data_IF_275195139184
#
_entry.id   IF_275195139184
#
_cell.length_a   1.000
_cell.length_b   1.000
_cell.length_c   1.000
_cell.angle_alpha   90.00
_cell.angle_beta   90.00
_cell.angle_gamma   90.00
#
_symmetry.space_group_name_H-M   'P 1'
#
loop_
_entity.id
_entity.type
_entity.pdbx_description
1 polymer ?
#
# COMPACT_ATOMS: atom_id res chain seq x y z
N UNK A 1 6.84 -17.84 -0.22
CA UNK A 1 8.43 -17.37 -0.33
C UNK A 1 8.72 -17.08 1.19
N UNK A 2 10.14 -17.28 1.78
CA UNK A 2 10.19 -17.48 2.64
C UNK A 2 11.14 -16.32 3.07
N UNK A 3 10.95 -15.79 4.39
CA UNK A 3 11.88 -14.43 4.36
C UNK A 3 12.72 -14.07 4.27
N UNK A 4 13.88 -15.17 3.67
CA UNK A 4 15.21 -15.30 3.21
C UNK A 4 15.26 -15.14 1.69
N UNK A 5 14.62 -15.33 1.08
CA UNK A 5 14.35 -15.55 -0.27
C UNK A 5 13.73 -14.04 -0.88
N UNK A 6 12.64 -13.57 0.02
CA UNK A 6 12.21 -12.23 0.21
C UNK A 6 13.01 -10.78 -0.19
N UNK A 7 13.99 -10.91 1.35
CA UNK A 7 14.96 -10.37 1.73
C UNK A 7 16.32 -10.21 0.09
N UNK A 8 16.40 -11.25 -0.17
CA UNK A 8 17.02 -11.55 -1.28
C UNK A 8 16.82 -11.11 -2.66
N UNK A 9 15.82 -11.05 -2.94
CA UNK A 9 15.01 -10.36 -4.09
C UNK A 9 14.75 -8.58 -4.13
N UNK A 10 14.73 -8.41 -2.91
CA UNK A 10 14.43 -6.74 -2.23
C UNK A 10 15.79 -6.30 -2.66
N UNK A 11 16.87 -7.45 -2.39
CA UNK A 11 17.88 -5.89 -2.42
C UNK A 11 19.02 -6.51 -3.60
N UNK A 12 18.59 -7.23 -4.70
CA UNK A 12 18.79 -7.82 -6.17
C UNK A 12 19.08 -6.35 -6.82
N UNK A 13 18.85 -5.19 -6.93
CA UNK A 13 18.65 -4.24 -7.38
C UNK A 13 19.24 -3.36 -6.87
N UNK A 14 19.92 -3.59 -5.45
CA UNK A 14 21.03 -2.76 -4.67
C UNK A 14 22.05 -2.86 -4.42
N UNK A 15 23.04 -3.09 -5.05
CA UNK A 15 24.47 -3.30 -4.93
C UNK A 15 25.41 -2.76 -4.28
N UNK A 16 25.04 -1.68 -3.65
CA UNK A 16 25.03 -0.88 -2.55
C UNK A 16 25.17 -1.91 -1.13
N UNK A 17 24.11 -2.93 -1.01
CA UNK A 17 24.03 -3.64 0.22
C UNK A 17 24.63 -5.34 -0.17
N UNK A 18 25.37 -5.13 -0.26
CA UNK A 18 26.45 -6.45 -0.63
C UNK A 18 27.35 -6.52 0.38
N UNK A 19 28.00 -5.36 0.88
CA UNK A 19 28.71 -5.40 2.16
C UNK A 19 27.57 -5.88 3.35
N UNK A 20 26.82 -6.02 3.28
CA UNK A 20 25.70 -6.16 4.68
C UNK A 20 25.60 -8.00 4.68
N UNK A 21 25.73 -7.78 6.11
CA UNK A 21 25.85 -9.63 6.61
C UNK A 21 24.19 -9.57 6.63
N UNK A 22 23.47 -11.17 6.48
CA UNK A 22 22.51 -11.39 5.94
C UNK A 22 21.23 -11.14 7.46
N UNK A 23 21.53 -10.93 8.37
CA UNK A 23 20.71 -10.43 9.36
C UNK A 23 20.77 -9.12 9.00
N UNK A 24 21.60 -8.51 8.71
CA UNK A 24 21.21 -6.75 8.91
C UNK A 24 19.92 -6.47 7.99
N UNK A 25 20.44 -7.36 6.64
CA UNK A 25 19.48 -7.38 5.64
C UNK A 25 18.45 -7.80 5.82
N UNK A 26 17.84 -8.67 6.54
CA UNK A 26 16.78 -9.29 7.24
C UNK A 26 16.13 -7.85 8.20
N UNK A 27 16.62 -7.59 8.84
CA UNK A 27 16.43 -6.48 10.21
C UNK A 27 15.80 -5.39 9.36
N UNK A 28 16.58 -5.02 8.19
CA UNK A 28 16.68 -3.75 7.63
C UNK A 28 15.12 -4.09 6.74
N UNK A 29 14.79 -5.31 5.89
CA UNK A 29 13.96 -5.31 5.40
C UNK A 29 12.30 -5.46 6.16
N UNK A 30 12.73 -5.92 7.04
CA UNK A 30 11.57 -5.71 8.42
C UNK A 30 11.11 -4.61 8.81
N UNK A 31 11.89 -3.82 8.70
CA UNK A 31 12.32 -2.25 9.56
C UNK A 31 11.21 -1.43 8.69
N UNK A 32 11.59 -1.37 7.46
CA UNK A 32 11.54 -0.81 5.84
C UNK A 32 10.03 -1.31 5.66
N UNK A 33 9.75 -2.69 5.92
CA UNK A 33 8.03 -2.75 5.42
C UNK A 33 7.44 -2.31 6.47
N UNK A 34 7.93 -2.76 7.47
CA UNK A 34 6.72 -1.68 8.71
C UNK A 34 6.36 -0.48 8.46
N UNK A 35 7.66 0.49 7.95
CA UNK A 35 7.90 1.58 7.97
C UNK A 35 6.96 2.16 6.62
N UNK A 36 7.04 1.54 5.41
CA UNK A 36 5.93 1.41 4.49
C UNK A 36 4.97 1.44 5.13
N UNK A 37 4.36 0.19 5.50
CA UNK A 37 2.75 -0.08 5.97
C UNK A 37 2.34 1.13 6.96
N UNK A 38 3.24 1.65 7.10
CA UNK A 38 2.56 3.05 8.56
C UNK A 38 2.30 3.67 7.92
N UNK A 39 3.56 3.94 6.74
CA UNK A 39 3.37 5.64 5.52
C UNK A 39 1.90 5.44 5.00
N UNK A 40 1.57 3.69 4.33
CA UNK A 40 0.61 3.69 3.58
C UNK A 40 -0.53 4.05 4.03
N UNK A 41 -0.61 3.36 5.61
CA UNK A 41 -1.84 3.50 6.57
C UNK A 41 -2.16 5.26 6.76
N UNK A 42 -1.01 5.92 7.13
CA UNK A 42 -1.34 7.05 7.57
C UNK A 42 -1.74 8.18 5.86
N UNK A 43 -1.18 7.63 5.16
CA UNK A 43 -1.45 8.59 3.58
C UNK A 43 -2.81 8.01 2.79
N UNK A 44 -3.31 7.00 3.34
CA UNK A 44 -4.98 6.09 3.54
C UNK A 44 -5.84 6.97 3.98
N UNK A 45 -5.76 6.97 5.21
CA UNK A 45 -6.54 7.74 6.45
C UNK A 45 -6.65 8.68 5.66
N UNK A 46 -5.37 10.02 5.50
CA UNK A 46 -5.55 11.12 5.05
C UNK A 46 -6.75 11.74 3.87
N UNK A 47 -6.04 10.76 2.86
CA UNK A 47 -6.85 10.68 1.64
C UNK A 47 -8.08 10.70 1.98
N UNK A 48 -8.89 9.33 2.46
CA UNK A 48 -9.87 9.33 3.11
C UNK A 48 -11.17 10.70 3.82
N UNK A 49 -10.23 11.23 4.98
CA UNK A 49 -10.35 12.27 5.15
C UNK A 49 -10.59 13.61 4.68
N UNK A 50 -9.35 13.67 3.85
CA UNK A 50 -10.12 14.54 2.85
C UNK A 50 -10.84 14.78 1.75
N UNK A 51 -10.95 13.29 1.18
CA UNK A 51 -12.18 13.17 0.18
C UNK A 51 -14.00 13.45 1.35
N UNK A 52 -13.69 12.45 2.56
CA UNK A 52 -15.23 13.34 3.06
C UNK A 52 -15.17 14.53 3.24
N UNK A 53 -14.13 15.55 4.15
CA UNK A 53 -14.37 16.76 3.97
C UNK A 53 -14.44 17.75 3.06
N UNK A 54 -14.11 17.10 1.97
CA UNK A 54 -13.74 18.10 0.48
C UNK A 54 -15.70 18.03 0.07
N UNK A 55 -16.56 16.45 0.43
CA UNK A 55 -17.62 16.18 -0.09
C UNK A 55 -18.62 16.76 0.77
N UNK A 56 -18.44 17.02 1.67
CA UNK A 56 -19.28 17.29 3.12
C UNK A 56 -20.10 15.94 3.27
N UNK A 57 -19.41 14.67 3.25
CA UNK A 57 -19.67 13.60 3.61
C UNK A 57 -20.94 12.90 2.74
N UNK A 58 -20.85 13.45 1.21
CA UNK A 58 -21.84 13.16 0.19
C UNK A 58 -20.39 11.92 -0.50
N UNK A 59 -19.71 12.02 -0.49
CA UNK A 59 -18.61 11.02 -0.41
C UNK A 59 -19.04 9.52 -0.44
N UNK A 60 -19.29 9.16 1.05
CA UNK A 60 -19.84 7.89 1.53
C UNK A 60 -21.04 7.40 0.61
N UNK A 61 -22.05 8.90 0.53
CA UNK A 61 -23.08 8.56 -0.04
C UNK A 61 -23.13 8.31 -2.09
N UNK A 62 -22.11 8.51 -2.41
CA UNK A 62 -21.69 8.53 -3.70
C UNK A 62 -21.01 6.92 -4.36
N UNK A 63 -20.26 6.71 -2.90
CA UNK A 63 -20.00 5.36 -3.01
C UNK A 63 -20.88 4.29 -2.85
N UNK A 64 -21.92 4.16 -2.00
CA UNK A 64 -23.01 3.37 -1.87
C UNK A 64 -24.27 3.19 -2.87
N UNK A 65 -24.19 4.31 -3.64
CA UNK A 65 -24.98 4.29 -4.72
C UNK A 65 -24.37 3.70 -5.87
N UNK A 66 -22.86 4.30 -5.79
CA UNK A 66 -21.98 3.77 -7.01
C UNK A 66 -22.23 1.88 -6.94
N UNK A 67 -21.90 1.49 -5.65
CA UNK A 67 -21.85 -0.20 -5.29
C UNK A 67 -23.60 -0.89 -5.17
N UNK A 68 -24.83 0.10 -5.10
CA UNK A 68 -25.81 -0.31 -5.32
C UNK A 68 -25.96 -0.34 -6.29
N UNK A 69 -25.85 0.84 -7.30
CA UNK A 69 -26.37 0.64 -8.95
C UNK A 69 -25.48 -0.78 -9.88
N UNK A 70 -24.20 -0.97 -9.14
CA UNK A 70 -23.38 -1.90 -9.66
C UNK A 70 -24.28 -3.31 -9.49
N UNK A 71 -24.66 -3.23 -8.09
CA UNK A 71 -25.08 -4.62 -7.54
C UNK A 71 -26.46 -4.89 -7.66
N UNK A 72 -27.84 -3.91 -8.23
CA UNK A 72 -28.91 -4.01 -8.36
C UNK A 72 -29.41 -4.10 -9.89
N UNK A 73 -28.43 -5.18 -10.58
CA UNK A 73 -28.58 -5.17 -12.19
C UNK A 73 -29.95 -6.41 -12.09
N UNK A 74 -31.05 -5.76 -13.01
CA UNK A 74 -31.76 -6.81 -13.15
C UNK A 74 -31.94 -8.30 -12.86
N UNK A 75 -32.47 -8.78 -12.50
CA UNK A 75 -32.32 -10.34 -12.88
C UNK A 75 -31.52 -11.29 -12.35
N UNK A 76 -29.82 -10.43 -11.19
CA UNK A 76 -28.82 -11.09 -10.91
C UNK A 76 -29.10 -11.01 -9.29
N UNK A 77 -28.91 -12.66 -8.70
CA UNK A 77 -28.43 -12.31 -7.07
C UNK A 77 -27.65 -12.04 -6.90
N UNK A 78 -27.58 -10.80 -5.69
CA UNK A 78 -26.33 -10.38 -5.05
C UNK A 78 -25.61 -11.37 -4.55
N UNK A 79 -24.27 -11.47 -4.66
CA UNK A 79 -23.66 -12.90 -4.45
C UNK A 79 -22.75 -11.87 -2.98
N UNK A 80 -21.80 -12.52 -2.32
CA UNK A 80 -20.41 -11.60 -1.31
C UNK A 80 -19.53 -11.82 -2.51
N UNK A 81 -19.03 -12.52 -3.42
CA UNK A 81 -18.70 -11.90 -4.42
C UNK A 81 -18.44 -10.27 -5.02
N UNK A 82 -19.75 -10.39 -5.59
CA UNK A 82 -20.31 -9.49 -6.13
C UNK A 82 -20.27 -7.56 -5.48
N UNK A 83 -20.36 -8.33 -4.40
CA UNK A 83 -19.73 -7.06 -3.10
C UNK A 83 -18.74 -6.66 -3.33
N UNK A 84 -17.90 -7.64 -2.84
CA UNK A 84 -16.32 -7.88 -2.84
C UNK A 84 -15.70 -6.89 -3.84
N UNK A 85 -16.29 -7.67 -4.97
CA UNK A 85 -15.32 -7.10 -6.54
C UNK A 85 -15.88 -5.64 -6.84
N UNK A 86 -16.97 -5.37 -6.66
CA UNK A 86 -17.72 -3.63 -6.73
C UNK A 86 -17.09 -2.96 -5.82
N UNK A 87 -16.70 -3.18 -4.22
CA UNK A 87 -16.44 -2.69 -3.28
C UNK A 87 -15.00 -2.81 -3.70
N UNK A 88 -14.03 -3.02 -3.76
CA UNK A 88 -12.62 -3.03 -4.49
C UNK A 88 -12.84 -2.05 -5.91
N UNK A 89 -13.47 -1.96 -7.00
CA UNK A 89 -13.68 -0.74 -8.27
C UNK A 89 -13.75 0.00 -7.42
N UNK A 90 -14.69 0.40 -6.19
CA UNK A 90 -15.24 1.66 -6.35
C UNK A 90 -14.14 2.40 -5.07
N UNK A 91 -12.97 1.85 -4.50
CA UNK A 91 -12.17 2.14 -3.86
C UNK A 91 -10.70 2.17 -4.18
N UNK A 92 -10.06 1.40 -5.37
CA UNK A 92 -8.92 1.12 -6.26
C UNK A 92 -8.58 2.95 -6.65
N UNK A 93 -9.54 3.98 -7.27
CA UNK A 93 -8.77 4.87 -7.27
C UNK A 93 -8.34 6.01 -6.28
N UNK A 94 -8.79 5.72 -4.64
CA UNK A 94 -8.37 5.77 -3.35
C UNK A 94 -7.00 5.41 -3.28
N UNK A 95 -6.52 4.83 -3.98
CA UNK A 95 -5.59 3.69 -3.67
C UNK A 95 -4.27 4.12 -4.54
N UNK A 96 -4.61 4.73 -5.33
CA UNK A 96 -3.45 5.02 -6.46
C UNK A 96 -2.11 6.15 -5.96
N UNK A 97 -2.54 6.88 -4.99
CA UNK A 97 -2.31 8.02 -4.15
C UNK A 97 -0.74 7.29 -3.04
N UNK A 98 -1.48 6.75 -2.59
CA UNK A 98 -0.79 5.78 -1.13
C UNK A 98 0.39 4.58 -2.15
N UNK A 99 -0.09 3.67 -2.98
CA UNK A 99 0.38 2.98 -3.50
C UNK A 99 1.97 3.80 -4.30
N UNK A 100 1.36 4.57 -4.67
CA UNK A 100 2.45 5.62 -5.52
C UNK A 100 3.63 5.80 -4.45
N UNK A 101 3.53 6.51 -3.33
CA UNK A 101 3.87 7.44 -2.57
C UNK A 101 4.92 6.27 -1.80
N UNK A 102 4.23 4.99 -1.65
CA UNK A 102 4.61 3.67 -0.91
C UNK A 102 6.29 3.65 -2.10
N UNK A 103 5.78 3.14 -2.83
CA UNK A 103 6.96 2.86 -4.31
C UNK A 103 8.17 3.88 -4.22
N UNK A 104 7.69 5.31 -3.90
CA UNK A 104 8.31 6.17 -4.16
C UNK A 104 9.38 6.21 -2.67
N UNK A 105 8.78 6.04 -1.82
CA UNK A 105 9.47 5.86 -0.21
C UNK A 105 10.10 4.97 -0.03
N UNK A 106 9.94 3.87 -0.63
CA UNK A 106 10.74 2.51 -0.91
C UNK A 106 11.98 2.52 -0.78
N UNK A 107 12.20 3.68 -2.26
CA UNK A 107 13.66 3.69 -2.79
C UNK A 107 14.46 4.59 -2.09
N UNK A 108 13.74 5.54 -1.40
CA UNK A 108 14.18 6.63 -0.37
C UNK A 108 14.44 5.50 0.72
N UNK A 109 13.93 5.02 1.61
CA UNK A 109 13.90 4.30 3.07
C UNK A 109 15.11 3.15 2.91
N UNK A 110 15.34 2.81 1.64
CA UNK A 110 16.41 1.38 1.47
C UNK A 110 18.11 2.40 1.19
N UNK A 111 17.57 3.65 0.53
CA UNK A 111 19.06 4.05 0.26
C UNK A 111 19.52 4.56 1.76
N UNK A 112 18.89 5.62 2.53
CA UNK A 112 18.70 5.75 3.92
C UNK A 112 19.24 5.01 5.03
N UNK A 113 18.49 3.64 5.05
CA UNK A 113 18.87 2.52 5.94
C UNK A 113 20.53 2.08 5.32
N UNK A 114 20.63 1.99 4.49
CA UNK A 114 22.17 1.51 3.77
C UNK A 114 23.25 2.38 3.85
N UNK A 115 22.74 3.63 4.10
CA UNK A 115 23.88 4.53 4.47
C UNK A 115 24.06 4.99 5.77
N UNK A 116 23.10 4.65 6.46
CA UNK A 116 23.47 4.30 8.01
C UNK A 116 24.29 3.15 8.76
N UNK A 117 23.93 2.20 7.88
CA UNK A 117 24.35 0.90 7.83
C UNK A 117 26.36 1.10 7.45
N UNK A 118 26.18 1.91 6.61
CA UNK A 118 27.70 2.26 5.87
C UNK A 118 28.77 3.40 6.78
N UNK A 119 27.69 4.16 6.70
CA UNK A 119 28.60 4.98 7.88
C UNK A 119 28.93 5.07 8.64
N UNK A 120 28.74 3.68 9.29
CA UNK A 120 28.45 3.52 10.82
C UNK A 120 30.11 2.21 11.15
#
# INVERSE_FOLDING_TARGET
MTPEERAVKWFEKVPEADDLSFDQRLAICKKTGNAMALVFVVLFSFELILAYVLTDGSFVFTMTDTLNSILSRPGRRVTAQGVAVAGIFVVAPLLVIPVAATFLARSIVFKQEIKKCLGK
#
